data_IF_249977912656
#
_entry.id   IF_249977912656
#
_cell.length_a   1.000
_cell.length_b   1.000
_cell.length_c   1.000
_cell.angle_alpha   90.00
_cell.angle_beta   90.00
_cell.angle_gamma   90.00
#
_symmetry.space_group_name_H-M   'P 1'
#
loop_
_entity.id
_entity.type
_entity.pdbx_description
1 polymer ?
#
# COMPACT_ATOMS: atom_id res chain seq x y z
N UNK A 1 -3.35 -25.66 -4.00
CA UNK A 1 -2.63 -24.75 -4.75
C UNK A 1 -0.86 -24.50 -5.39
N UNK A 2 -0.40 -24.28 -6.38
CA UNK A 2 0.78 -24.31 -6.69
C UNK A 2 1.69 -23.65 -6.30
N UNK A 3 3.23 -23.83 -6.18
CA UNK A 3 4.16 -23.27 -5.29
C UNK A 3 4.41 -21.39 -6.09
N UNK A 4 4.20 -21.30 -7.43
CA UNK A 4 3.66 -20.28 -7.81
C UNK A 4 2.61 -19.40 -7.33
N UNK A 5 1.75 -19.78 -6.91
CA UNK A 5 0.23 -19.39 -6.14
C UNK A 5 0.88 -19.08 -4.44
N UNK A 6 1.41 -19.99 -4.10
CA UNK A 6 1.92 -19.56 -2.67
C UNK A 6 2.74 -18.32 -2.91
N UNK A 7 3.71 -18.58 -3.77
CA UNK A 7 4.48 -17.13 -3.82
C UNK A 7 3.59 -15.88 -4.19
N UNK A 8 3.30 -15.86 -5.05
CA UNK A 8 2.04 -14.65 -5.54
C UNK A 8 1.61 -13.87 -3.65
N UNK A 9 0.94 -14.74 -3.61
CA UNK A 9 0.04 -14.87 -2.29
C UNK A 9 0.60 -14.30 -0.92
N UNK A 10 1.63 -14.87 -0.50
CA UNK A 10 3.06 -14.11 0.16
C UNK A 10 3.49 -12.66 -0.41
N UNK A 11 4.11 -12.72 -1.70
CA UNK A 11 4.68 -11.54 -2.00
C UNK A 11 3.24 -9.88 -2.07
N UNK A 12 2.43 -10.74 -2.19
CA UNK A 12 0.91 -9.41 -2.24
C UNK A 12 0.83 -9.51 -0.31
N UNK A 13 0.66 -9.95 0.63
CA UNK A 13 0.65 -10.07 1.94
C UNK A 13 1.92 -8.75 2.47
N UNK A 14 3.31 -9.37 1.95
CA UNK A 14 4.76 -8.86 2.38
C UNK A 14 4.52 -7.02 1.64
N UNK A 15 4.36 -7.07 0.18
CA UNK A 15 4.13 -5.63 -0.40
C UNK A 15 2.83 -4.64 0.18
N UNK A 16 2.27 -5.46 1.38
CA UNK A 16 0.73 -4.88 1.94
C UNK A 16 1.84 -4.28 3.12
N UNK A 17 2.35 -5.13 3.83
CA UNK A 17 3.39 -4.79 5.13
C UNK A 17 4.42 -3.98 4.73
N UNK A 18 4.86 -3.58 4.02
CA UNK A 18 5.70 -2.32 3.32
C UNK A 18 5.31 -1.15 3.66
N UNK A 19 3.76 -1.17 3.59
CA UNK A 19 3.24 0.32 3.66
C UNK A 19 2.76 0.96 5.03
N UNK A 20 3.45 -0.38 5.81
CA UNK A 20 3.69 0.65 7.21
C UNK A 20 4.63 0.98 7.57
N UNK A 21 5.60 1.40 6.50
CA UNK A 21 6.51 2.20 6.91
C UNK A 21 5.89 4.15 6.53
N UNK A 22 4.90 4.15 6.21
CA UNK A 22 4.19 5.14 5.58
C UNK A 22 3.18 5.90 6.48
N UNK A 23 2.61 5.46 7.68
CA UNK A 23 2.41 5.58 8.73
C UNK A 23 2.92 6.19 9.81
N UNK A 24 4.28 5.90 9.63
CA UNK A 24 5.16 6.66 10.46
C UNK A 24 5.97 7.57 9.69
N UNK A 25 6.64 8.71 9.98
CA UNK A 25 8.12 8.99 10.00
C UNK A 25 8.96 8.84 10.89
N UNK A 26 9.64 7.82 10.31
CA UNK A 26 11.27 7.29 11.16
C UNK A 26 12.68 8.30 10.43
N UNK A 27 13.00 8.94 11.52
CA UNK A 27 14.11 9.46 11.79
C UNK A 27 15.17 8.05 11.72
N UNK A 28 16.67 8.24 10.16
CA UNK A 28 17.75 7.17 10.56
C UNK A 28 18.36 7.49 11.42
N UNK A 29 18.97 6.76 12.44
CA UNK A 29 19.73 7.08 13.59
C UNK A 29 21.51 7.32 12.55
N UNK A 30 21.24 6.72 11.02
CA UNK A 30 23.20 6.49 10.49
C UNK A 30 22.90 7.59 9.76
N UNK A 31 21.94 8.42 9.47
CA UNK A 31 22.01 9.69 8.74
C UNK A 31 21.36 10.65 8.79
N UNK A 32 20.46 10.79 9.75
CA UNK A 32 19.65 11.85 10.51
C UNK A 32 18.55 12.26 9.12
N UNK A 33 18.56 11.72 8.43
CA UNK A 33 17.25 11.48 7.43
C UNK A 33 15.81 11.02 8.09
N UNK A 34 15.00 11.38 7.23
CA UNK A 34 13.87 10.74 7.64
C UNK A 34 13.54 9.82 6.40
N UNK A 35 12.59 8.69 7.25
CA UNK A 35 12.32 7.48 6.22
C UNK A 35 10.61 7.78 6.29
N UNK A 36 9.72 7.48 4.97
CA UNK A 36 8.32 7.01 5.14
C UNK A 36 7.61 8.26 5.32
N UNK A 37 6.72 8.58 5.86
CA UNK A 37 6.00 10.06 5.49
C UNK A 37 6.05 10.65 6.56
N UNK A 38 6.22 11.92 6.17
CA UNK A 38 6.25 13.11 7.21
C UNK A 38 4.91 13.51 7.65
N UNK A 39 4.21 13.36 7.11
CA UNK A 39 2.32 13.87 7.54
C UNK A 39 2.04 15.11 6.90
N UNK A 40 2.97 15.78 5.80
CA UNK A 40 2.40 16.33 4.71
C UNK A 40 2.12 15.64 3.51
N UNK A 41 1.25 16.45 2.71
CA UNK A 41 0.20 16.74 1.83
C UNK A 41 0.31 17.85 0.44
N UNK A 42 1.10 17.57 -1.01
CA UNK A 42 0.74 18.88 -1.54
C UNK A 42 -0.55 19.34 -2.21
N UNK A 43 -1.47 18.37 -2.42
CA UNK A 43 -3.05 18.20 -2.18
C UNK A 43 -3.76 18.82 -1.14
N UNK A 44 -3.32 18.17 0.09
CA UNK A 44 -4.02 18.40 1.19
C UNK A 44 -4.08 19.58 2.27
N UNK A 45 -2.77 19.86 2.39
CA UNK A 45 -1.96 20.47 3.54
C UNK A 45 -2.36 22.19 2.88
N UNK A 46 -3.06 22.32 2.02
CA UNK A 46 -4.01 23.79 1.17
C UNK A 46 -4.25 24.09 1.94
N UNK A 47 -5.51 23.12 2.48
CA UNK A 47 -6.75 23.01 2.67
C UNK A 47 -7.22 22.35 3.94
N UNK A 48 -6.43 21.97 5.01
CA UNK A 48 -7.13 21.05 6.12
C UNK A 48 -5.67 21.40 6.50
N UNK A 49 -6.11 21.25 8.26
CA UNK A 49 -4.61 21.33 9.15
C UNK A 49 -4.17 20.30 8.99
N UNK A 50 -2.89 20.50 9.75
CA UNK A 50 -1.97 19.40 10.17
C UNK A 50 -2.28 17.89 10.93
N UNK A 51 -3.03 17.98 11.46
CA UNK A 51 -3.57 16.93 12.47
C UNK A 51 -4.78 16.18 11.69
N UNK A 52 -5.69 17.05 10.94
CA UNK A 52 -6.56 16.25 9.78
C UNK A 52 -5.68 15.18 8.75
N UNK A 53 -4.67 15.93 8.07
CA UNK A 53 -3.94 15.40 7.36
C UNK A 53 -3.34 14.56 7.52
N UNK A 54 -3.17 14.38 8.71
CA UNK A 54 -2.41 13.02 9.31
C UNK A 54 -3.13 12.24 9.67
N UNK A 55 -4.22 12.41 9.91
CA UNK A 55 -5.47 11.36 10.59
C UNK A 55 -5.75 10.48 9.10
N UNK A 56 -6.19 11.21 7.65
CA UNK A 56 -6.63 11.04 6.78
C UNK A 56 -5.25 10.10 5.80
N UNK A 57 -4.23 10.32 6.31
CA UNK A 57 -3.43 9.70 5.57
C UNK A 57 -3.14 8.15 6.73
N UNK A 58 -3.06 8.07 7.96
CA UNK A 58 -3.27 6.92 8.83
C UNK A 58 -4.34 5.91 8.41
N UNK A 59 -5.47 6.85 7.92
CA UNK A 59 -6.65 5.94 7.38
C UNK A 59 -6.15 5.37 6.47
N UNK A 60 -5.71 6.00 4.95
CA UNK A 60 -5.76 5.37 3.84
C UNK A 60 -4.55 4.34 4.33
N UNK A 61 -2.76 4.87 4.43
CA UNK A 61 -2.22 4.09 4.58
C UNK A 61 -3.09 2.80 5.58
N UNK A 62 -3.11 2.35 6.73
CA UNK A 62 -3.73 1.62 7.13
C UNK A 62 -5.05 0.57 6.68
N UNK A 63 -5.58 1.49 5.59
CA UNK A 63 -7.05 0.73 4.53
C UNK A 63 -5.79 -0.23 3.64
N UNK A 64 -5.10 0.27 3.15
CA UNK A 64 -4.44 -0.32 1.70
C UNK A 64 -3.34 -1.32 2.60
N UNK A 65 -2.92 -1.13 3.67
CA UNK A 65 -2.02 -2.42 4.54
C UNK A 65 -3.05 -3.55 4.84
N UNK A 66 -4.46 -3.70 5.73
CA UNK A 66 -5.30 -4.49 5.83
C UNK A 66 -6.13 -5.36 4.74
N UNK A 67 -5.89 -4.24 3.28
CA UNK A 67 -6.93 -4.50 2.27
C UNK A 67 -5.59 -5.57 1.43
N UNK A 68 -4.66 -5.01 1.25
CA UNK A 68 -3.57 -6.05 0.71
C UNK A 68 -3.28 -7.05 1.58
N UNK A 69 -3.39 -7.45 2.88
CA UNK A 69 -3.08 -8.47 3.65
C UNK A 69 -4.55 -9.38 3.35
N UNK A 70 -5.78 -8.58 3.62
CA UNK A 70 -6.72 -9.46 3.15
C UNK A 70 -6.69 -9.97 1.71
N UNK A 71 -5.94 -9.39 0.87
CA UNK A 71 -6.30 -10.11 -0.59
C UNK A 71 -5.40 -11.25 -0.67
N UNK A 72 -3.92 -10.97 0.09
CA UNK A 72 -2.71 -12.19 -0.08
C UNK A 72 -3.47 -12.96 0.70
N UNK A 73 -4.36 -13.18 1.60
CA UNK A 73 -4.59 -14.15 2.54
C UNK A 73 -5.68 -14.86 1.36
N UNK A 74 -6.84 -13.87 1.14
CA UNK A 74 -7.79 -15.00 0.35
C UNK A 74 -7.14 -15.03 -1.29
N UNK A 75 -5.94 -14.82 -1.74
CA UNK A 75 -5.51 -15.38 -2.82
C UNK A 75 -4.92 -16.78 -2.10
N UNK A 76 -4.37 -16.73 -1.06
CA UNK A 76 -3.97 -17.98 -0.54
C UNK A 76 -4.84 -19.09 0.49
N UNK A 77 -5.60 -19.25 -0.28
CA UNK A 77 -7.34 -19.77 -0.30
C UNK A 77 -7.76 -20.01 1.21
N UNK A 78 -7.26 -19.17 2.24
CA UNK A 78 -8.02 -18.79 3.32
C UNK A 78 -9.43 -18.94 3.48
N UNK A 79 -9.99 -19.88 4.23
CA UNK A 79 -12.05 -19.40 3.88
C UNK A 79 -12.19 -18.23 4.31
N UNK A 80 -12.13 -17.65 5.02
CA UNK A 80 -12.97 -15.98 5.49
C UNK A 80 -12.27 -15.41 4.58
N UNK A 81 -11.46 -15.16 3.63
CA UNK A 81 -11.19 -14.23 2.58
C UNK A 81 -11.11 -14.74 1.33
N UNK A 82 -11.59 -15.92 1.12
CA UNK A 82 -11.34 -16.58 -0.36
C UNK A 82 -12.36 -15.70 -1.21
N UNK A 83 -13.74 -15.60 -0.96
CA UNK A 83 -14.54 -14.49 -2.11
C UNK A 83 -14.00 -13.17 -2.42
N UNK A 84 -13.04 -12.46 -1.58
CA UNK A 84 -13.12 -11.23 -1.08
C UNK A 84 -11.75 -10.75 -1.63
N UNK A 85 -10.47 -11.43 -2.22
CA UNK A 85 -9.90 -11.33 -2.65
C UNK A 85 -9.33 -10.59 -3.89
N UNK A 86 -10.24 -10.24 -5.07
CA UNK A 86 -10.41 -9.97 -6.15
C UNK A 86 -10.75 -8.37 -6.31
N UNK A 87 -11.76 -8.31 -5.18
CA UNK A 87 -12.03 -6.62 -4.93
C UNK A 87 -11.38 -6.17 -4.06
N UNK A 88 -10.46 -6.78 -2.79
CA UNK A 88 -9.73 -6.30 -1.85
C UNK A 88 -8.62 -6.00 -2.78
N UNK A 89 -8.11 -7.24 -3.51
CA UNK A 89 -6.70 -6.43 -4.48
C UNK A 89 -6.61 -4.98 -5.11
N UNK A 90 -7.76 -5.16 -5.50
CA UNK A 90 -8.30 -3.61 -6.59
C UNK A 90 -8.46 -2.67 -6.07
N UNK A 91 -9.30 -2.54 -4.98
CA UNK A 91 -9.59 -1.60 -3.76
C UNK A 91 -8.09 -1.44 -3.35
N UNK A 92 -7.48 -1.98 -2.85
CA UNK A 92 -6.28 -1.77 -2.23
C UNK A 92 -5.11 -0.65 -3.31
N UNK A 93 -4.81 -1.61 -4.30
CA UNK A 93 -4.07 -0.75 -5.30
C UNK A 93 -4.13 0.46 -5.43
N UNK A 94 -5.59 0.68 -5.52
CA UNK A 94 -6.41 1.67 -6.18
C UNK A 94 -5.86 3.07 -5.44
N UNK A 95 -6.09 2.22 -4.31
CA UNK A 95 -6.20 3.30 -2.57
C UNK A 95 -4.56 3.66 -2.31
N UNK A 96 -3.62 2.39 -2.87
CA UNK A 96 -2.37 2.66 -2.61
C UNK A 96 -1.67 3.65 -3.51
N UNK A 97 -2.09 3.73 -4.95
CA UNK A 97 -1.77 4.75 -5.53
C UNK A 97 -2.09 5.87 -5.67
N UNK A 98 -3.95 6.37 -5.30
CA UNK A 98 -3.91 7.52 -4.98
C UNK A 98 -3.29 8.19 -3.50
N UNK A 99 -3.10 7.35 -2.74
CA UNK A 99 -2.47 7.99 -1.40
C UNK A 99 -0.84 8.43 -1.93
N UNK A 100 -0.19 7.74 -2.79
CA UNK A 100 1.00 8.09 -3.45
C UNK A 100 1.13 9.00 -4.28
N UNK A 101 -0.06 9.67 -4.75
CA UNK A 101 -0.30 10.72 -5.35
C UNK A 101 -0.68 11.92 -4.47
N UNK A 102 -1.63 11.42 -3.36
CA UNK A 102 -1.84 12.74 -2.35
C UNK A 102 -0.45 13.08 -1.36
N UNK A 103 -0.28 11.62 -0.96
CA UNK A 103 1.42 11.61 0.07
C UNK A 103 2.93 12.09 -0.72
N UNK A 104 2.97 12.50 -1.87
CA UNK A 104 4.18 12.30 -2.72
C UNK A 104 5.20 13.06 -1.93
N UNK A 105 5.06 14.61 -1.93
CA UNK A 105 5.96 15.52 -1.22
C UNK A 105 6.44 15.23 -0.16
N UNK A 106 5.23 14.64 0.74
CA UNK A 106 5.69 13.93 2.06
C UNK A 106 6.48 13.01 2.02
N UNK A 107 7.17 11.89 1.28
CA UNK A 107 7.73 10.64 1.52
C UNK A 107 8.72 10.82 1.43
N UNK A 108 9.77 10.75 2.08
CA UNK A 108 11.28 10.58 2.86
C UNK A 108 11.97 9.31 2.37
N UNK A 109 12.98 9.17 2.25
CA UNK A 109 14.28 10.48 2.25
C UNK A 109 13.96 10.75 0.53
N UNK A 110 13.38 10.04 -0.49
CA UNK A 110 12.92 10.75 -1.74
C UNK A 110 12.07 9.69 -2.44
N UNK A 111 10.84 10.41 -2.88
CA UNK A 111 9.28 9.76 -3.04
C UNK A 111 9.91 8.69 -4.00
N UNK A 112 11.00 8.69 -4.97
CA UNK A 112 11.37 7.98 -6.52
C UNK A 112 12.08 6.90 -5.44
N UNK A 113 12.63 6.35 -4.44
CA UNK A 113 12.42 5.34 -4.15
C UNK A 113 11.64 4.56 -4.22
N UNK A 114 10.25 4.52 -4.02
CA UNK A 114 9.19 4.17 -3.74
C UNK A 114 8.71 3.65 -5.33
N UNK A 115 9.43 3.93 -6.23
CA UNK A 115 8.40 3.70 -7.54
C UNK A 115 8.31 2.38 -7.76
N UNK A 116 9.01 1.41 -7.28
CA UNK A 116 8.88 -0.03 -7.19
C UNK A 116 7.75 -0.42 -6.51
N UNK A 117 7.49 0.28 -5.88
CA UNK A 117 6.04 0.18 -4.80
C UNK A 117 4.71 0.68 -5.57
N UNK A 118 4.62 1.67 -6.37
CA UNK A 118 4.01 2.53 -7.20
C UNK A 118 3.45 1.23 -8.29
N UNK A 119 4.87 0.64 -8.87
CA UNK A 119 4.61 -0.08 -10.19
C UNK A 119 3.76 -1.62 -10.04
N UNK A 120 4.28 -1.99 -8.72
CA UNK A 120 3.60 -3.55 -8.14
C UNK A 120 2.14 -3.23 -7.99
N UNK A 121 1.54 -1.67 -7.16
CA UNK A 121 0.36 -1.55 -7.11
C UNK A 121 -0.24 -1.36 -8.35
N UNK A 122 0.40 -1.13 -9.78
CA UNK A 122 -0.35 -1.19 -10.94
C UNK A 122 -0.76 -2.64 -11.77
N UNK A 123 0.31 -3.22 -11.39
CA UNK A 123 0.37 -5.06 -11.59
C UNK A 123 -0.62 -5.58 -10.65
N UNK A 124 -0.95 -5.23 -9.32
CA UNK A 124 -2.23 -5.67 -8.83
C UNK A 124 -3.15 -5.68 -9.03
N UNK A 125 -3.44 -4.06 -9.27
CA UNK A 125 -4.76 -3.47 -9.78
C UNK A 125 -5.09 -4.66 -11.12
N UNK A 126 -4.14 -4.86 -11.94
CA UNK A 126 -4.46 -6.06 -13.19
C UNK A 126 -4.59 -6.93 -12.67
N UNK A 127 -4.20 -7.80 -12.01
CA UNK A 127 -4.01 -9.03 -11.71
C UNK A 127 -5.23 -9.94 -11.86
N UNK A 128 -6.31 -9.38 -11.47
CA UNK A 128 -7.42 -10.22 -11.48
C UNK A 128 -7.83 -10.28 -12.77
N UNK A 129 -7.49 -9.77 -13.40
CA UNK A 129 -7.85 -9.45 -15.41
C UNK A 129 -7.27 -10.77 -16.03
N UNK A 130 -5.85 -11.30 -15.63
CA UNK A 130 -5.67 -12.51 -16.18
C UNK A 130 -5.57 -13.54 -14.93
N UNK A 131 -6.54 -13.56 -13.71
CA UNK A 131 -6.42 -14.59 -12.94
C UNK A 131 -8.05 -15.49 -13.27
N UNK A 132 -8.93 -14.94 -14.53
CA UNK A 132 -10.68 -15.33 -14.52
C UNK A 132 -10.12 -16.59 -14.84
N UNK A 133 -9.32 -17.40 -14.92
CA UNK A 133 -8.86 -18.68 -16.14
C UNK A 133 -9.01 -19.64 -15.12
N UNK A 134 -9.47 -19.64 -13.65
CA UNK A 134 -9.06 -20.88 -13.06
C UNK A 134 -10.45 -21.13 -12.59
#
# INVERSE_FOLDING_TARGET
MELAQIGIGLFIVAHGLVHIMFEFNIQDPNNEKNVGWSGESWVLSNFLNENTVKLAGRILWGLVIVGFVVAGLGYLEFPVFIDWWEITIILSSALSLVSFVLFWNGLGPSPWYYIVGIILDAVFLMLPLFNSNL
#
